data_IF_844879705691
#
_entry.id   IF_844879705691
#
_cell.length_a   1.000
_cell.length_b   1.000
_cell.length_c   1.000
_cell.angle_alpha   90.00
_cell.angle_beta   90.00
_cell.angle_gamma   90.00
#
_symmetry.space_group_name_H-M   'P 1'
#
loop_
_entity.id
_entity.type
_entity.pdbx_description
1 polymer ?
#
# COMPACT_ATOMS: atom_id res chain seq x y z
N UNK A 1 -65.85 30.80 -19.28
CA UNK A 1 -65.26 30.38 -18.08
C UNK A 1 -64.20 29.98 -17.66
N UNK A 2 -63.58 30.29 -16.17
CA UNK A 2 -62.63 30.11 -15.67
C UNK A 2 -62.75 28.74 -14.60
N UNK A 3 -62.16 28.26 -13.68
CA UNK A 3 -61.82 26.75 -13.21
C UNK A 3 -62.44 26.41 -11.63
N UNK A 4 -61.87 25.76 -11.31
CA UNK A 4 -60.94 25.00 -10.98
C UNK A 4 -61.00 23.21 -10.56
N UNK A 5 -60.14 22.46 -10.01
CA UNK A 5 -59.86 20.96 -8.90
C UNK A 5 -60.45 20.17 -9.46
N UNK A 6 -59.21 18.64 -9.45
CA UNK A 6 -58.75 18.59 -8.27
C UNK A 6 -57.73 17.89 -8.51
N UNK A 7 -56.39 17.68 -7.23
CA UNK A 7 -55.04 16.99 -7.77
C UNK A 7 -55.14 16.00 -6.87
N UNK A 8 -54.47 14.91 -6.90
CA UNK A 8 -53.39 14.11 -6.12
C UNK A 8 -52.39 13.52 -7.16
N UNK A 9 -51.27 13.69 -6.63
CA UNK A 9 -50.38 13.28 -7.26
C UNK A 9 -49.67 11.81 -6.07
N UNK A 10 -49.16 10.78 -6.88
CA UNK A 10 -48.48 9.68 -6.58
C UNK A 10 -47.41 8.96 -7.36
N UNK A 11 -46.53 9.36 -6.91
CA UNK A 11 -45.02 9.49 -7.83
C UNK A 11 -44.89 8.06 -7.00
N UNK A 12 -44.64 6.73 -7.78
CA UNK A 12 -44.50 4.99 -6.98
C UNK A 12 -42.94 4.89 -7.86
N UNK A 13 -41.88 5.68 -7.44
CA UNK A 13 -40.48 5.19 -7.25
C UNK A 13 -39.70 4.13 -7.05
N UNK A 14 -39.69 3.39 -7.91
CA UNK A 14 -39.21 1.99 -7.20
C UNK A 14 -38.05 1.69 -7.11
N UNK A 15 -37.24 1.63 -6.08
CA UNK A 15 -36.07 1.73 -6.01
C UNK A 15 -35.40 0.43 -5.06
N UNK A 16 -34.81 -0.21 -6.36
CA UNK A 16 -34.20 -1.35 -6.12
C UNK A 16 -33.34 -1.08 -5.70
N UNK A 17 -32.65 -1.53 -4.34
CA UNK A 17 -31.70 -1.58 -3.60
C UNK A 17 -30.92 -3.19 -3.73
N UNK A 18 -30.17 -3.26 -4.49
CA UNK A 18 -28.98 -4.39 -4.54
C UNK A 18 -28.19 -4.55 -3.43
N UNK A 19 -28.94 -4.82 -2.38
CA UNK A 19 -27.35 -5.07 -1.22
C UNK A 19 -26.44 -5.67 -1.88
N UNK A 20 -25.33 -5.08 -2.27
CA UNK A 20 -24.40 -6.05 -1.98
C UNK A 20 -23.93 -6.50 -1.19
N UNK A 21 -23.82 -7.57 -0.38
CA UNK A 21 -23.04 -7.76 1.01
C UNK A 21 -21.17 -8.07 0.26
N UNK A 22 -20.72 -6.76 0.49
CA UNK A 22 -18.93 -6.49 0.69
C UNK A 22 -18.97 -7.41 1.75
N UNK A 23 -18.02 -8.36 1.84
CA UNK A 23 -17.68 -9.16 3.37
C UNK A 23 -16.49 -8.08 3.63
N UNK A 24 -16.56 -7.17 4.02
CA UNK A 24 -15.70 -6.56 4.76
C UNK A 24 -15.07 -7.35 5.91
N UNK A 25 -13.96 -7.93 6.74
CA UNK A 25 -13.97 -8.19 7.50
C UNK A 25 -13.92 -6.97 8.62
N UNK A 26 -14.72 -7.29 9.50
CA UNK A 26 -14.83 -6.16 10.63
C UNK A 26 -14.31 -6.46 11.83
N UNK A 27 -12.97 -6.23 11.66
CA UNK A 27 -12.20 -6.48 12.95
C UNK A 27 -12.04 -5.74 13.93
N UNK A 28 -12.97 -6.94 14.97
CA UNK A 28 -12.98 -6.12 16.03
C UNK A 28 -11.90 -5.40 17.02
N UNK A 29 -11.47 -4.42 16.74
CA UNK A 29 -10.46 -3.18 17.90
C UNK A 29 -10.95 -4.10 19.47
N UNK A 30 -10.11 -4.71 19.63
CA UNK A 30 -9.81 -5.18 21.06
C UNK A 30 -9.39 -4.08 21.44
N UNK A 31 -9.66 -3.22 22.98
CA UNK A 31 -8.84 -2.20 23.33
C UNK A 31 -7.75 -2.56 24.01
N UNK A 32 -6.82 -2.09 23.23
CA UNK A 32 -5.25 -2.30 22.79
C UNK A 32 -5.15 -1.21 22.96
N UNK A 33 -4.25 -0.53 24.74
CA UNK A 33 -3.42 1.20 24.52
C UNK A 33 -3.14 1.21 23.09
N UNK A 34 -3.05 2.87 23.04
CA UNK A 34 -2.49 3.73 21.35
C UNK A 34 -1.22 3.75 22.27
N UNK A 35 -0.09 2.46 22.07
CA UNK A 35 1.37 2.65 22.26
C UNK A 35 1.52 4.22 21.69
N UNK A 36 2.28 4.40 22.26
CA UNK A 36 2.51 6.55 22.10
C UNK A 36 3.87 6.05 21.87
N UNK A 37 3.45 6.50 20.10
CA UNK A 37 4.91 6.75 19.40
C UNK A 37 6.16 7.73 19.34
N UNK A 38 6.65 7.76 20.91
CA UNK A 38 7.16 8.52 21.42
C UNK A 38 8.49 9.30 21.07
N UNK A 39 9.37 7.67 20.65
CA UNK A 39 10.59 7.30 19.87
C UNK A 39 10.77 7.57 18.33
N UNK A 40 9.20 7.60 17.48
CA UNK A 40 8.77 8.07 16.63
C UNK A 40 8.87 6.63 15.46
N UNK A 41 9.80 5.40 16.75
CA UNK A 41 9.65 3.93 15.54
C UNK A 41 8.54 3.26 16.17
N UNK A 42 8.45 2.31 15.38
CA UNK A 42 7.46 1.17 15.63
C UNK A 42 8.56 0.22 16.71
N UNK A 43 7.80 -0.77 17.83
CA UNK A 43 8.08 -1.08 18.62
C UNK A 43 8.35 -2.86 18.18
N UNK A 44 9.35 -3.74 18.50
CA UNK A 44 9.52 -4.50 17.83
C UNK A 44 8.89 -6.02 18.14
N UNK A 45 8.09 -5.59 19.04
CA UNK A 45 7.54 -6.90 19.73
C UNK A 45 6.12 -6.43 19.02
N UNK A 46 5.77 -5.55 18.27
CA UNK A 46 4.60 -5.12 17.51
C UNK A 46 4.23 -6.02 16.22
N UNK A 47 4.78 -6.40 15.75
CA UNK A 47 5.02 -7.32 14.40
C UNK A 47 5.73 -8.41 14.57
N UNK A 48 5.12 -10.15 14.37
CA UNK A 48 5.68 -11.35 13.58
C UNK A 48 6.10 -11.32 12.41
N UNK A 49 7.47 -12.12 12.06
CA UNK A 49 7.44 -12.22 10.72
C UNK A 49 6.43 -12.88 9.99
N UNK A 50 6.00 -13.67 10.98
CA UNK A 50 5.44 -14.99 10.60
C UNK A 50 3.91 -14.42 10.13
N UNK A 51 3.73 -13.15 10.15
CA UNK A 51 2.52 -12.36 10.09
C UNK A 51 2.66 -11.22 8.29
N UNK A 52 3.57 -11.44 8.13
CA UNK A 52 3.49 -10.91 6.64
C UNK A 52 2.45 -11.27 5.53
N UNK A 53 1.78 -10.12 5.49
CA UNK A 53 0.82 -10.36 4.65
C UNK A 53 1.09 -9.70 3.13
N UNK A 54 1.35 -10.38 2.29
CA UNK A 54 1.54 -9.63 0.64
C UNK A 54 0.96 -10.74 -0.60
N UNK A 55 0.69 -10.44 -1.21
CA UNK A 55 -0.10 -11.37 -2.51
C UNK A 55 1.21 -12.17 -3.05
N UNK A 56 0.59 -13.26 -3.13
CA UNK A 56 1.30 -14.34 -3.64
C UNK A 56 1.35 -15.48 -4.74
N UNK A 57 0.53 -14.67 -5.94
CA UNK A 57 -0.08 -15.62 -6.91
C UNK A 57 0.92 -17.14 -6.95
N UNK A 58 -0.02 -17.48 -8.12
CA UNK A 58 0.69 -18.66 -8.20
C UNK A 58 1.04 -18.66 -9.44
N UNK A 59 2.11 -20.09 -9.94
CA UNK A 59 2.68 -19.87 -11.30
C UNK A 59 2.02 -19.96 -12.23
N UNK A 60 2.29 -19.34 -13.33
CA UNK A 60 1.16 -18.86 -14.96
C UNK A 60 1.35 -20.63 -15.15
N UNK A 61 -0.05 -20.96 -15.50
CA UNK A 61 -0.67 -21.62 -15.96
C UNK A 61 -0.61 -22.37 -17.97
N UNK A 62 -0.27 -21.04 -18.51
CA UNK A 62 0.18 -20.88 -20.00
C UNK A 62 0.84 -19.49 -20.56
N UNK A 63 1.74 -20.23 -21.40
CA UNK A 63 2.90 -19.28 -21.85
C UNK A 63 2.80 -17.90 -21.83
N UNK A 64 1.87 -17.32 -22.39
CA UNK A 64 1.60 -16.26 -22.91
C UNK A 64 0.77 -15.40 -21.42
N UNK A 65 0.88 -16.17 -20.11
CA UNK A 65 0.04 -15.18 -18.99
C UNK A 65 1.32 -14.24 -18.73
N UNK A 66 0.91 -13.51 -17.87
CA UNK A 66 1.71 -12.36 -17.33
C UNK A 66 2.40 -13.29 -15.86
N UNK A 67 3.98 -13.44 -16.00
CA UNK A 67 4.58 -13.74 -14.52
C UNK A 67 4.20 -12.79 -13.18
N UNK A 68 4.20 -13.21 -12.31
CA UNK A 68 4.56 -12.73 -10.66
C UNK A 68 5.72 -11.98 -10.68
N UNK A 69 5.81 -11.04 -10.20
CA UNK A 69 7.07 -10.27 -9.69
C UNK A 69 7.70 -10.51 -8.44
N UNK A 70 8.88 -10.87 -8.87
CA UNK A 70 9.64 -10.87 -7.67
C UNK A 70 9.23 -9.45 -6.55
N UNK A 71 9.54 -9.84 -5.39
CA UNK A 71 9.35 -8.56 -4.58
C UNK A 71 10.79 -8.08 -4.02
N UNK A 72 11.21 -6.90 -4.54
CA UNK A 72 12.69 -6.54 -4.03
C UNK A 72 13.47 -6.89 -2.76
N UNK A 73 14.37 -7.42 -2.93
CA UNK A 73 15.42 -7.13 -1.92
C UNK A 73 15.57 -6.20 -1.15
N UNK A 74 15.78 -5.59 0.35
CA UNK A 74 16.14 -4.69 0.93
C UNK A 74 17.32 -3.71 0.31
N UNK A 75 17.61 -2.60 0.20
CA UNK A 75 18.82 -2.26 -0.14
C UNK A 75 19.99 -2.15 1.48
N UNK A 76 20.75 -1.63 1.07
CA UNK A 76 21.74 -2.15 1.97
C UNK A 76 21.94 -1.04 3.25
N UNK A 77 21.46 0.25 2.32
CA UNK A 77 21.20 1.24 3.79
C UNK A 77 20.09 1.26 4.58
N UNK A 78 19.53 0.46 4.32
CA UNK A 78 18.11 0.35 5.13
C UNK A 78 18.26 -0.63 6.57
N UNK A 79 19.10 -1.66 6.04
CA UNK A 79 19.94 -2.74 6.70
C UNK A 79 20.62 -2.75 7.76
N UNK A 80 21.70 -1.77 7.92
CA UNK A 80 22.76 -1.32 8.29
C UNK A 80 22.80 -0.62 9.30
N UNK A 81 23.49 -1.20 10.54
CA UNK A 81 23.62 -0.46 11.82
C UNK A 81 25.32 0.36 11.91
N UNK A 82 25.62 0.56 10.94
CA UNK A 82 26.94 1.00 10.47
C UNK A 82 27.28 2.53 10.78
N UNK A 83 26.99 3.18 11.64
CA UNK A 83 26.81 4.61 12.70
C UNK A 83 27.63 5.41 11.90
N UNK A 84 28.75 5.14 10.88
CA UNK A 84 29.85 6.13 10.31
C UNK A 84 29.35 7.79 9.80
N UNK A 85 29.11 8.78 10.55
CA UNK A 85 29.11 9.95 9.92
C UNK A 85 29.50 10.27 9.20
N UNK A 86 28.65 9.89 7.99
CA UNK A 86 28.86 10.43 6.18
C UNK A 86 28.05 11.45 6.21
N UNK A 87 27.98 12.67 5.82
CA UNK A 87 27.58 13.72 5.56
C UNK A 87 25.84 13.58 5.10
N UNK A 88 26.39 12.53 3.55
CA UNK A 88 25.10 12.19 2.65
C UNK A 88 24.44 11.36 3.12
N UNK A 89 24.67 10.49 4.26
CA UNK A 89 23.63 9.27 4.37
C UNK A 89 22.10 9.66 4.40
N UNK A 90 21.64 11.00 5.25
CA UNK A 90 20.58 11.10 5.60
C UNK A 90 19.54 11.18 3.44
N UNK A 91 20.21 11.85 2.56
CA UNK A 91 19.95 11.76 1.40
C UNK A 91 19.75 10.07 0.80
N UNK A 92 21.02 9.94 0.91
CA UNK A 92 21.10 8.57 0.14
C UNK A 92 20.07 7.37 0.85
N UNK A 93 19.92 7.38 2.35
CA UNK A 93 19.07 6.43 2.68
C UNK A 93 17.84 6.99 2.58
N UNK A 94 17.39 7.92 2.15
CA UNK A 94 16.24 8.68 1.57
C UNK A 94 15.65 7.75 0.44
N UNK A 95 16.78 7.97 -0.68
CA UNK A 95 16.65 7.66 -2.15
C UNK A 95 16.23 6.05 -1.87
N UNK A 96 17.09 5.06 -1.54
CA UNK A 96 17.14 4.11 -1.39
C UNK A 96 15.73 3.51 -1.16
N UNK A 97 15.28 4.14 0.26
CA UNK A 97 14.04 3.51 0.99
C UNK A 97 12.90 4.25 -0.24
N UNK A 98 12.73 5.13 -0.89
CA UNK A 98 12.14 5.12 -2.15
C UNK A 98 11.68 4.83 -3.27
N UNK A 99 13.39 4.43 -3.58
CA UNK A 99 13.16 2.94 -4.99
C UNK A 99 12.81 2.02 -4.27
N UNK A 100 12.80 1.39 -3.05
CA UNK A 100 12.68 0.29 -2.49
C UNK A 100 10.70 0.35 -2.62
N UNK A 101 10.43 1.06 -1.87
CA UNK A 101 9.13 1.18 -1.83
C UNK A 101 8.43 1.46 -3.49
N UNK A 102 9.20 2.24 -4.27
CA UNK A 102 8.65 2.28 -5.88
C UNK A 102 8.57 0.35 -6.57
N UNK A 103 9.64 0.09 -6.35
CA UNK A 103 9.98 -1.38 -6.77
C UNK A 103 8.92 -2.65 -5.78
N UNK A 104 8.87 -1.92 -4.20
CA UNK A 104 7.59 -2.70 -4.30
C UNK A 104 6.03 -3.22 -4.22
N UNK A 105 6.34 -1.44 -4.30
CA UNK A 105 4.49 -1.15 -4.65
C UNK A 105 4.06 -2.15 -6.00
N UNK A 106 4.95 -1.93 -6.79
CA UNK A 106 5.06 -2.17 -8.49
C UNK A 106 4.67 -3.84 -8.30
N UNK A 107 5.40 -4.50 -7.51
CA UNK A 107 5.43 -5.91 -7.04
C UNK A 107 3.89 -6.25 -6.57
N UNK A 108 3.71 -5.85 -5.31
CA UNK A 108 2.92 -5.71 -4.26
C UNK A 108 0.88 -5.27 -5.41
N UNK A 109 1.17 -4.63 -6.05
CA UNK A 109 -0.29 -4.34 -7.15
C UNK A 109 -0.01 -5.06 -8.40
N UNK A 110 1.12 -5.80 -8.76
CA UNK A 110 0.98 -6.81 -9.71
C UNK A 110 0.37 -8.41 -9.52
N UNK A 111 1.31 -8.25 -8.42
CA UNK A 111 1.05 -9.84 -7.62
C UNK A 111 -0.56 -9.86 -7.48
N UNK A 112 -1.04 -8.78 -6.56
CA UNK A 112 -2.93 -8.67 -6.22
C UNK A 112 -3.78 -8.69 -7.94
N UNK A 113 -2.92 -8.06 -8.13
CA UNK A 113 -3.90 -8.47 -9.31
C UNK A 113 -3.91 -9.59 -10.53
N UNK A 114 -2.71 -10.40 -10.73
CA UNK A 114 -2.36 -12.19 -10.77
C UNK A 114 -3.11 -12.45 -9.88
N UNK A 115 -3.04 -12.34 -8.27
CA UNK A 115 -4.42 -13.39 -7.13
C UNK A 115 -5.52 -13.14 -7.88
N UNK A 116 -5.98 -12.10 -8.22
CA UNK A 116 -7.12 -12.14 -8.45
C UNK A 116 -8.13 -12.40 -9.72
N UNK A 117 -6.96 -12.50 -10.72
CA UNK A 117 -7.37 -12.79 -12.14
C UNK A 117 -6.43 -13.97 -12.92
N UNK A 118 -5.37 -14.38 -12.14
CA UNK A 118 -4.52 -15.20 -13.00
C UNK A 118 -4.28 -15.59 -14.43
N UNK A 119 -4.12 -16.31 -14.90
CA UNK A 119 -3.82 -16.54 -16.60
C UNK A 119 -4.92 -15.41 -17.48
N UNK A 120 -5.78 -14.89 -16.96
CA UNK A 120 -6.57 -13.94 -17.49
C UNK A 120 -5.98 -12.56 -17.86
N UNK A 121 -4.68 -12.10 -17.34
CA UNK A 121 -4.00 -11.01 -16.95
C UNK A 121 -2.96 -10.66 -18.06
N UNK A 122 -3.37 -9.34 -18.84
CA UNK A 122 -2.50 -9.35 -19.72
C UNK A 122 -1.63 -8.26 -20.09
N UNK A 123 -1.93 -7.13 -19.19
CA UNK A 123 -1.21 -5.99 -19.23
C UNK A 123 -1.41 -5.42 -17.42
N UNK A 124 -0.34 -5.36 -17.27
CA UNK A 124 -0.09 -4.28 -16.13
C UNK A 124 1.23 -3.37 -16.09
N UNK A 125 1.24 -1.99 -15.96
CA UNK A 125 1.81 -1.19 -15.67
C UNK A 125 1.56 0.07 -14.79
N UNK A 126 2.70 0.45 -13.61
CA UNK A 126 2.73 0.94 -12.90
C UNK A 126 4.00 2.23 -12.88
N UNK A 127 3.25 3.52 -13.35
CA UNK A 127 4.31 4.58 -13.40
C UNK A 127 3.81 5.90 -11.98
N UNK A 128 4.99 6.28 -11.01
CA UNK A 128 4.96 6.91 -9.88
C UNK A 128 5.44 8.38 -10.77
N UNK A 129 4.60 9.24 -10.17
CA UNK A 129 4.14 10.42 -10.80
C UNK A 129 4.92 11.61 -9.30
N UNK A 130 4.35 11.63 -8.26
CA UNK A 130 4.85 11.94 -7.11
C UNK A 130 5.67 11.16 -5.98
N UNK A 131 6.24 11.50 -4.73
CA UNK A 131 6.80 11.46 -3.88
C UNK A 131 7.16 12.25 -3.04
N UNK A 132 6.99 11.90 -1.93
CA UNK A 132 7.36 12.44 -0.36
C UNK A 132 8.18 11.67 0.45
N UNK A 133 9.69 11.99 0.91
CA UNK A 133 9.96 10.80 1.93
C UNK A 133 10.24 11.98 3.18
N UNK A 134 10.46 11.33 4.86
CA UNK A 134 10.55 11.92 5.67
C UNK A 134 11.84 10.85 6.57
N UNK A 135 12.79 11.89 7.16
CA UNK A 135 13.29 10.92 8.06
C UNK A 135 12.44 10.82 9.43
N UNK A 136 12.56 9.38 10.62
CA UNK A 136 12.71 9.52 11.46
C UNK A 136 14.16 10.05 12.33
N UNK A 137 13.84 10.91 12.89
CA UNK A 137 15.08 11.11 13.88
C UNK A 137 14.76 10.29 15.16
N UNK A 138 15.23 8.93 15.27
CA UNK A 138 15.26 8.62 16.65
C UNK A 138 16.72 8.97 17.50
N UNK A 139 16.75 9.22 18.64
CA UNK A 139 17.63 9.68 19.68
C UNK A 139 18.52 8.13 19.98
N UNK A 140 18.46 7.46 19.09
CA UNK A 140 19.01 5.70 19.40
C UNK A 140 19.80 5.60 18.11
N UNK A 141 19.98 5.92 17.44
CA UNK A 141 21.09 5.85 16.41
C UNK A 141 19.86 5.10 15.26
N UNK A 142 19.31 4.14 15.25
CA UNK A 142 18.17 3.72 14.50
C UNK A 142 17.31 4.46 13.83
N UNK A 143 17.51 4.82 12.56
CA UNK A 143 17.22 5.19 11.52
C UNK A 143 15.93 4.88 10.92
N UNK A 144 14.67 5.56 10.70
CA UNK A 144 13.64 4.91 10.10
C UNK A 144 12.98 6.03 8.77
N UNK A 145 12.83 5.58 7.85
CA UNK A 145 12.38 6.46 6.61
C UNK A 145 10.22 6.56 6.62
N UNK A 146 10.11 7.41 6.22
CA UNK A 146 8.41 7.57 6.01
C UNK A 146 8.64 7.97 4.29
N UNK A 147 7.99 6.89 3.45
CA UNK A 147 7.85 7.40 1.96
C UNK A 147 6.30 7.25 1.52
N UNK A 148 5.83 8.37 0.95
CA UNK A 148 4.58 8.27 0.07
C UNK A 148 5.23 8.16 -1.57
N UNK A 149 4.35 7.73 -2.20
CA UNK A 149 4.06 7.23 -3.51
C UNK A 149 3.11 7.67 -3.79
N UNK A 150 2.71 8.34 -5.17
CA UNK A 150 1.60 8.50 -5.69
C UNK A 150 1.77 7.88 -6.98
N UNK A 151 0.85 7.28 -7.59
CA UNK A 151 1.19 5.93 -8.99
C UNK A 151 -0.29 6.12 -9.64
N UNK A 152 0.11 6.17 -11.32
CA UNK A 152 -0.56 5.75 -12.39
C UNK A 152 -0.52 4.32 -12.19
N UNK A 153 -1.58 3.34 -12.50
CA UNK A 153 -1.86 1.91 -12.81
C UNK A 153 -2.67 1.55 -14.24
N UNK A 154 -1.91 1.12 -14.89
CA UNK A 154 -2.71 0.54 -16.21
C UNK A 154 -2.55 -0.49 -16.40
N UNK A 155 -4.26 -1.28 -16.00
CA UNK A 155 -4.21 -2.73 -16.11
C UNK A 155 -5.15 -3.29 -17.24
N UNK A 156 -4.79 -4.53 -17.69
CA UNK A 156 -5.91 -5.49 -18.28
C UNK A 156 -6.16 -6.65 -18.45
N UNK A 157 -7.56 -6.98 -19.07
CA UNK A 157 -7.51 -8.53 -19.09
C UNK A 157 -7.80 -8.99 -20.25
N UNK A 158 -8.05 -10.61 -20.52
CA UNK A 158 -8.52 -10.73 -21.53
C UNK A 158 -9.91 -10.37 -22.03
N UNK A 159 -10.88 -10.63 -20.80
CA UNK A 159 -12.55 -10.21 -21.02
C UNK A 159 -12.60 -8.29 -21.03
N UNK A 160 -11.66 -7.65 -20.88
CA UNK A 160 -12.01 -6.28 -20.90
C UNK A 160 -10.92 -5.40 -21.92
N UNK A 161 -11.14 -4.02 -21.85
CA UNK A 161 -10.33 -3.29 -22.57
C UNK A 161 -9.43 -2.68 -21.40
N UNK A 162 -7.91 -2.01 -21.68
CA UNK A 162 -7.44 -0.93 -20.58
C UNK A 162 -8.15 -0.26 -19.84
N UNK A 163 -8.19 -0.63 -18.63
CA UNK A 163 -8.36 0.12 -17.40
C UNK A 163 -7.18 1.04 -16.52
N UNK A 164 -7.29 2.65 -16.46
CA UNK A 164 -6.48 3.32 -16.07
C UNK A 164 -7.13 3.62 -14.25
N UNK A 165 -6.41 3.33 -13.13
CA UNK A 165 -6.48 4.26 -12.38
C UNK A 165 -5.35 5.27 -12.24
N UNK A 166 -5.98 6.25 -11.66
CA UNK A 166 -4.97 7.43 -11.51
C UNK A 166 -4.71 8.44 -10.01
N UNK A 167 -3.78 8.77 -9.51
CA UNK A 167 -3.21 9.28 -8.71
C UNK A 167 -3.71 8.40 -6.77
N UNK A 168 -3.03 6.75 -7.33
CA UNK A 168 -3.09 6.36 -6.42
C UNK A 168 -2.33 6.66 -5.65
N UNK A 169 -2.18 6.74 -4.02
CA UNK A 169 -1.32 6.94 -2.87
C UNK A 169 -0.90 5.41 -1.77
N UNK A 170 0.43 5.09 -2.12
CA UNK A 170 0.34 4.13 -0.90
C UNK A 170 1.58 5.11 0.48
N UNK A 171 1.65 4.86 1.47
CA UNK A 171 2.75 5.47 2.27
C UNK A 171 3.03 3.93 2.84
N UNK A 172 4.49 4.11 3.39
CA UNK A 172 5.14 3.08 4.02
C UNK A 172 5.90 3.56 4.89
N UNK A 173 6.35 2.45 5.71
CA UNK A 173 7.17 2.75 6.75
C UNK A 173 8.43 2.18 6.70
N UNK A 174 9.61 2.47 6.88
CA UNK A 174 11.06 1.58 6.89
C UNK A 174 11.73 1.24 8.16
N UNK A 175 12.23 0.29 8.89
CA UNK A 175 13.48 0.64 9.85
C UNK A 175 14.49 -0.35 9.30
N UNK A 176 15.50 -0.96 10.17
CA UNK A 176 16.18 -1.89 10.11
C UNK A 176 15.83 -3.44 10.35
N UNK A 177 14.21 -3.63 10.35
CA UNK A 177 13.92 -4.89 11.14
C UNK A 177 12.51 -5.08 9.91
N UNK A 178 11.69 -4.34 9.39
CA UNK A 178 10.12 -4.27 9.08
C UNK A 178 9.87 -3.31 8.09
N UNK A 179 9.26 -3.78 6.84
CA UNK A 179 8.25 -2.54 5.95
C UNK A 179 7.05 -2.54 6.52
N UNK A 180 6.35 -1.69 6.70
CA UNK A 180 4.88 -1.80 6.66
C UNK A 180 4.15 -0.81 5.99
N UNK A 181 3.14 -1.32 5.14
CA UNK A 181 2.46 -0.53 4.19
C UNK A 181 1.18 -0.07 4.81
N UNK A 182 0.49 1.34 4.32
CA UNK A 182 -0.73 1.58 4.18
C UNK A 182 -1.61 2.17 3.11
N UNK A 183 -2.25 1.87 2.57
CA UNK A 183 -3.11 2.52 1.08
C UNK A 183 -3.74 3.89 1.68
N UNK A 184 -4.23 4.73 0.66
CA UNK A 184 -4.81 5.77 0.83
C UNK A 184 -6.18 5.56 -0.01
N UNK A 185 -7.33 5.24 0.44
CA UNK A 185 -8.61 5.02 -0.17
C UNK A 185 -9.40 5.93 -0.90
N UNK A 186 -8.45 6.91 -1.84
CA UNK A 186 -9.44 8.02 -2.43
C UNK A 186 -8.02 8.53 -3.54
N UNK A 187 -8.50 9.48 -4.16
CA UNK A 187 -7.72 10.08 -5.20
C UNK A 187 -6.90 10.75 -4.36
N UNK A 188 -5.50 10.92 -4.95
CA UNK A 188 -4.50 11.75 -3.88
C UNK A 188 -3.36 12.40 -4.86
N UNK A 189 -3.97 14.09 -5.54
CA UNK A 189 -2.98 14.87 -5.85
C UNK A 189 -1.70 15.10 -5.39
N UNK A 190 -1.52 14.77 -3.99
CA UNK A 190 -0.08 14.90 -3.43
C UNK A 190 0.06 13.77 -2.75
N UNK A 191 1.88 13.66 -2.85
CA UNK A 191 2.29 12.76 -1.86
C UNK A 191 2.43 12.82 -0.57
N UNK A 192 1.32 12.91 0.52
CA UNK A 192 1.02 12.80 1.66
C UNK A 192 1.43 11.81 2.57
N UNK A 193 1.79 12.24 3.55
CA UNK A 193 2.55 11.18 4.72
C UNK A 193 1.28 10.40 5.34
N UNK A 194 -0.28 10.19 4.77
CA UNK A 194 -1.31 10.07 5.19
C UNK A 194 -2.18 9.41 3.90
N UNK A 195 -2.40 7.82 4.98
CA UNK A 195 -2.72 7.50 6.49
C UNK A 195 -1.15 7.17 6.76
N UNK A 196 -0.57 7.11 8.19
CA UNK A 196 0.25 6.84 8.52
C UNK A 196 0.55 5.13 9.08
N UNK A 197 1.77 4.34 8.10
CA UNK A 197 1.69 3.26 8.06
C UNK A 197 2.39 2.89 9.39
N UNK A 198 2.91 3.61 10.64
CA UNK A 198 2.95 3.18 11.56
C UNK A 198 1.81 2.97 12.57
N UNK A 199 0.63 3.26 12.18
CA UNK A 199 -0.12 3.86 12.82
C UNK A 199 -1.63 2.08 11.85
N UNK A 200 -1.89 2.69 10.91
CA UNK A 200 -2.44 2.60 9.73
C UNK A 200 -2.12 0.99 8.86
N UNK A 201 -0.70 0.59 9.17
CA UNK A 201 0.17 0.29 7.91
C UNK A 201 -0.15 -2.03 8.41
N UNK A 202 -0.17 -2.52 7.81
CA UNK A 202 0.12 -3.93 7.26
C UNK A 202 1.65 -4.33 7.59
N UNK A 203 2.08 -5.23 8.11
CA UNK A 203 3.10 -5.80 7.33
C UNK A 203 3.48 -6.40 6.46
N UNK A 204 4.42 -5.82 5.84
CA UNK A 204 4.34 -6.52 3.97
C UNK A 204 6.09 -6.97 3.55
N UNK A 205 6.92 -6.41 4.79
CA UNK A 205 8.08 -7.41 4.68
C UNK A 205 9.13 -7.60 5.90
N UNK A 206 10.26 -8.82 6.42
CA UNK A 206 10.60 -8.08 7.44
C UNK A 206 12.15 -8.44 6.71
N UNK A 207 13.17 -7.97 7.92
CA UNK A 207 14.61 -7.48 7.55
C UNK A 207 15.19 -8.00 8.60
N UNK A 208 16.80 -8.26 8.03
CA UNK A 208 17.52 -9.15 9.16
C UNK A 208 17.41 -10.32 9.30
N UNK A 209 18.51 -10.98 9.14
CA UNK A 209 18.79 -12.19 9.55
C UNK A 209 18.47 -12.68 11.22
N UNK A 210 17.72 -12.66 11.75
CA UNK A 210 17.64 -13.95 13.06
C UNK A 210 17.07 -14.78 12.86
N UNK A 211 16.70 -15.42 11.65
CA UNK A 211 16.29 -16.61 11.59
C UNK A 211 17.07 -17.71 11.60
N UNK A 212 17.23 -18.93 13.00
CA UNK A 212 18.08 -19.99 13.06
C UNK A 212 17.33 -21.17 13.78
#
# INVERSE_FOLDING_TARGET
>A
MNPPRSRRAFLASFATTAAVATGGFQRSASNGEALSLDSGLVPADRYECSAITRPTPLAPAAEDALEPRTYPTPPAELISDDNRGSIDRPSSLQNSALEYATKFERAYRQNAFLTKYGSVTRFFALQRTASQTSLIDSSNAAHAVLVAIVYNLTKQTQQSPPSDEWDIRATYYFDDRIALRAQYDGIAEKPTLSPDPRRDGELVACFGYRYR
#
